data_IF_671053544196
#
_entry.id   IF_671053544196
#
_cell.length_a   1.000
_cell.length_b   1.000
_cell.length_c   1.000
_cell.angle_alpha   90.00
_cell.angle_beta   90.00
_cell.angle_gamma   90.00
#
_symmetry.space_group_name_H-M   'P 1'
#
loop_
_entity.id
_entity.type
_entity.pdbx_description
1 polymer ?
#
# COMPACT_ATOMS: atom_id res chain seq x y z
N UNK A 1 -31.91 53.34 0.22
CA UNK A 1 -31.34 52.74 -0.99
C UNK A 1 -30.11 51.68 -0.16
N UNK A 2 -30.53 51.20 0.40
CA UNK A 2 -30.81 49.65 0.03
C UNK A 2 -29.99 48.89 -0.36
N UNK A 3 -29.63 47.91 0.05
CA UNK A 3 -28.78 46.68 0.06
C UNK A 3 -29.12 45.84 1.42
N UNK A 4 -29.19 44.51 1.40
CA UNK A 4 -29.41 43.82 3.00
C UNK A 4 -28.64 42.69 2.25
N UNK A 5 -27.69 42.41 3.91
CA UNK A 5 -26.95 41.38 3.44
C UNK A 5 -27.11 40.13 3.81
N UNK A 6 -27.03 38.99 2.54
CA UNK A 6 -27.80 38.01 2.97
C UNK A 6 -26.14 36.75 2.99
N UNK A 7 -26.28 35.74 4.07
CA UNK A 7 -25.82 34.79 4.02
C UNK A 7 -25.57 33.75 2.49
N UNK A 8 -24.48 33.61 2.23
CA UNK A 8 -24.65 32.49 1.10
C UNK A 8 -24.31 30.87 1.96
N UNK A 9 -25.01 29.98 2.11
CA UNK A 9 -24.46 28.94 2.60
C UNK A 9 -24.05 28.00 1.64
N UNK A 10 -23.24 27.33 1.43
CA UNK A 10 -22.05 26.84 0.66
C UNK A 10 -22.43 25.69 1.19
N UNK A 11 -23.67 24.62 0.23
CA UNK A 11 -23.56 23.04 0.65
C UNK A 11 -22.89 22.88 -0.74
N UNK A 12 -21.51 21.95 -0.07
CA UNK A 12 -21.46 21.03 -0.82
C UNK A 12 -21.31 19.44 0.30
N UNK A 13 -21.79 19.09 0.05
CA UNK A 13 -21.98 17.58 0.20
C UNK A 13 -22.22 16.52 -1.25
N UNK A 14 -21.27 15.46 -1.49
CA UNK A 14 -21.30 15.06 -2.13
C UNK A 14 -20.33 13.53 -2.19
N UNK A 15 -20.56 12.79 -1.28
CA UNK A 15 -19.91 11.16 -0.64
C UNK A 15 -20.94 10.47 -0.97
N UNK A 16 -20.73 9.02 -1.94
CA UNK A 16 -21.30 8.05 -1.78
C UNK A 16 -20.64 7.32 -0.93
N UNK A 17 -21.90 6.80 0.06
CA UNK A 17 -21.80 5.76 1.27
C UNK A 17 -22.91 4.76 0.84
N UNK A 18 -21.52 3.58 0.35
CA UNK A 18 -22.70 2.19 0.72
C UNK A 18 -21.34 1.26 1.06
N UNK A 19 -21.36 0.11 2.17
CA UNK A 19 -21.89 -0.81 2.12
C UNK A 19 -22.89 -1.24 2.66
N UNK A 20 -23.92 -1.67 2.62
CA UNK A 20 -24.85 -2.87 3.20
C UNK A 20 -24.17 -3.36 4.27
N UNK A 21 -24.90 -2.87 5.40
CA UNK A 21 -25.02 -3.90 6.91
C UNK A 21 -26.16 -4.67 7.15
N UNK A 22 -25.82 -5.78 6.86
CA UNK A 22 -27.10 -6.94 6.94
C UNK A 22 -28.31 -6.68 8.30
N UNK A 23 -28.97 -6.41 7.60
CA UNK A 23 -30.60 -6.01 8.21
C UNK A 23 -30.98 -7.23 9.73
N UNK A 24 -30.54 -6.40 10.43
CA UNK A 24 -31.24 -6.91 11.95
C UNK A 24 -33.00 -6.79 11.95
N UNK A 25 -33.28 -8.33 11.19
CA UNK A 25 -35.19 -8.13 11.46
C UNK A 25 -35.35 -8.95 12.76
N UNK A 26 -35.79 -8.07 13.50
CA UNK A 26 -35.93 -8.81 14.89
C UNK A 26 -37.59 -9.45 14.82
N UNK A 27 -37.62 -10.75 14.23
CA UNK A 27 -38.77 -11.57 14.23
C UNK A 27 -39.31 -11.75 15.59
N UNK A 28 -40.12 -11.53 15.64
CA UNK A 28 -40.89 -11.91 17.19
C UNK A 28 -41.50 -13.35 17.38
N UNK A 29 -40.79 -13.43 18.42
CA UNK A 29 -41.09 -15.02 19.06
C UNK A 29 -42.37 -15.12 19.05
N UNK A 30 -42.91 -16.13 17.61
CA UNK A 30 -44.25 -16.82 18.12
C UNK A 30 -43.79 -18.25 18.64
N UNK A 31 -44.27 -18.96 19.75
CA UNK A 31 -43.67 -19.82 20.46
C UNK A 31 -44.16 -21.00 19.30
N UNK A 32 -43.40 -21.88 19.49
CA UNK A 32 -43.83 -23.27 18.37
C UNK A 32 -44.32 -23.93 19.78
N UNK A 33 -45.55 -24.83 19.55
CA UNK A 33 -46.31 -25.71 19.93
C UNK A 33 -44.62 -26.32 20.79
N UNK A 34 -44.63 -26.96 22.24
CA UNK A 34 -44.16 -28.14 22.67
C UNK A 34 -44.85 -28.89 22.16
N UNK A 35 -44.04 -30.07 21.40
CA UNK A 35 -44.74 -31.31 21.47
C UNK A 35 -44.44 -32.20 22.99
N UNK A 36 -45.71 -32.37 23.66
CA UNK A 36 -45.34 -33.01 24.71
C UNK A 36 -45.19 -34.68 24.63
N UNK A 37 -43.89 -34.94 24.43
CA UNK A 37 -43.74 -36.77 24.64
C UNK A 37 -44.20 -37.48 25.90
N UNK A 38 -44.90 -37.22 26.48
CA UNK A 38 -45.46 -38.24 27.71
C UNK A 38 -46.77 -39.07 26.93
N UNK A 39 -47.42 -38.64 26.39
CA UNK A 39 -48.40 -39.65 25.98
C UNK A 39 -48.47 -40.24 24.60
N UNK A 40 -47.84 -41.41 25.90
CA UNK A 40 -47.15 -42.62 25.13
C UNK A 40 -48.51 -43.85 24.65
N UNK A 41 -49.55 -42.75 24.13
CA UNK A 41 -51.09 -43.72 23.80
C UNK A 41 -51.68 -43.46 22.08
N UNK A 42 -51.31 -44.48 21.56
CA UNK A 42 -52.12 -44.81 20.48
C UNK A 42 -52.56 -43.80 19.24
N UNK A 43 -52.03 -43.23 18.39
CA UNK A 43 -52.62 -43.17 17.67
C UNK A 43 -51.48 -44.14 15.98
N UNK A 44 -52.10 -45.29 16.26
CA UNK A 44 -51.52 -45.66 14.73
C UNK A 44 -52.11 -44.94 13.50
N UNK A 45 -51.53 -44.01 12.95
CA UNK A 45 -51.74 -43.34 11.62
C UNK A 45 -50.17 -42.82 11.25
N UNK A 46 -49.48 -43.24 11.04
CA UNK A 46 -48.07 -42.66 10.81
C UNK A 46 -46.83 -43.58 10.19
N UNK A 47 -47.38 -44.98 9.53
CA UNK A 47 -46.39 -45.41 8.70
C UNK A 47 -45.26 -45.11 8.02
N UNK A 48 -46.00 -44.07 7.16
CA UNK A 48 -45.09 -43.28 5.86
C UNK A 48 -43.88 -42.87 6.30
N UNK A 49 -43.61 -42.02 7.61
CA UNK A 49 -42.46 -41.22 8.33
C UNK A 49 -41.67 -42.24 8.41
N UNK A 50 -41.97 -43.40 9.23
CA UNK A 50 -41.04 -44.76 9.27
C UNK A 50 -40.28 -44.96 8.12
N UNK A 51 -40.78 -45.28 6.82
CA UNK A 51 -40.72 -45.47 5.66
C UNK A 51 -39.72 -44.65 4.98
N UNK A 52 -40.09 -43.24 5.01
CA UNK A 52 -39.27 -42.00 4.79
C UNK A 52 -37.85 -41.87 5.54
N UNK A 53 -37.84 -42.25 6.83
CA UNK A 53 -36.66 -42.18 7.13
C UNK A 53 -35.71 -43.22 7.11
N UNK A 54 -35.82 -44.70 7.06
CA UNK A 54 -35.54 -46.01 6.25
C UNK A 54 -35.16 -45.86 5.13
N UNK A 55 -35.59 -44.51 4.06
CA UNK A 55 -35.57 -44.74 3.11
C UNK A 55 -34.32 -43.53 2.76
N UNK A 56 -34.30 -42.32 3.56
CA UNK A 56 -33.26 -41.39 3.90
C UNK A 56 -31.68 -42.37 4.19
N UNK A 57 -31.97 -42.97 5.07
CA UNK A 57 -31.03 -43.66 6.25
C UNK A 57 -30.26 -44.79 4.85
N UNK A 58 -31.08 -45.57 4.07
CA UNK A 58 -30.29 -46.11 3.06
C UNK A 58 -29.87 -45.29 1.92
N UNK A 59 -30.78 -44.26 1.33
CA UNK A 59 -30.07 -43.40 0.80
C UNK A 59 -29.00 -42.44 1.02
N UNK A 60 -28.54 -42.53 2.10
CA UNK A 60 -27.27 -41.82 2.99
C UNK A 60 -25.98 -43.44 3.06
N UNK A 61 -26.76 -44.47 3.28
CA UNK A 61 -25.79 -45.40 3.27
C UNK A 61 -25.04 -45.90 1.73
N UNK A 62 -25.95 -46.07 1.00
CA UNK A 62 -25.88 -46.05 -0.53
C UNK A 62 -25.04 -44.85 -0.86
N UNK A 63 -25.23 -43.85 -0.79
CA UNK A 63 -24.55 -42.46 -0.61
C UNK A 63 -23.32 -42.63 -0.04
N UNK A 64 -22.81 -43.09 0.76
CA UNK A 64 -21.64 -43.25 1.51
C UNK A 64 -21.05 -44.68 0.63
N UNK A 65 -21.52 -45.41 0.20
CA UNK A 65 -20.91 -46.61 -0.39
C UNK A 65 -20.41 -45.64 -2.00
N UNK A 66 -21.10 -44.94 -2.87
CA UNK A 66 -21.13 -44.66 -3.75
C UNK A 66 -19.61 -43.27 -3.84
N UNK A 67 -19.73 -42.99 -2.28
CA UNK A 67 -18.51 -42.04 -2.09
C UNK A 67 -17.20 -42.83 -1.54
N UNK A 68 -17.62 -43.82 -1.13
CA UNK A 68 -16.27 -44.65 -0.80
C UNK A 68 -15.82 -45.39 -1.61
N UNK A 69 -16.47 -45.67 -3.21
CA UNK A 69 -15.77 -46.16 -4.19
C UNK A 69 -14.21 -45.22 -4.38
N UNK A 70 -13.77 -46.53 -5.35
CA UNK A 70 -12.12 -45.69 -5.48
C UNK A 70 -12.16 -44.88 -6.75
N UNK A 71 -13.08 -44.64 -7.50
CA UNK A 71 -13.67 -43.87 -8.29
C UNK A 71 -13.28 -42.36 -7.29
N UNK A 72 -14.90 -42.45 -6.71
CA UNK A 72 -15.23 -41.15 -5.94
C UNK A 72 -13.82 -40.57 -4.96
N UNK A 73 -13.09 -41.26 -4.33
CA UNK A 73 -11.77 -40.93 -3.46
C UNK A 73 -10.58 -40.51 -4.59
N UNK A 74 -10.64 -41.22 -5.74
CA UNK A 74 -9.80 -40.89 -6.38
C UNK A 74 -10.06 -39.11 -7.28
N UNK A 75 -11.54 -38.67 -7.37
CA UNK A 75 -12.14 -37.20 -7.56
C UNK A 75 -11.81 -36.57 -6.27
N UNK A 76 -12.56 -36.70 -5.27
CA UNK A 76 -11.84 -36.02 -4.34
C UNK A 76 -10.74 -35.89 -4.21
N UNK A 77 -9.68 -36.77 -4.29
CA UNK A 77 -8.13 -36.21 -4.36
C UNK A 77 -7.43 -34.96 -5.59
N UNK A 78 -8.17 -35.32 -5.93
CA UNK A 78 -8.13 -34.49 -7.71
C UNK A 78 -8.76 -33.35 -7.53
N UNK A 79 -9.97 -33.08 -6.99
CA UNK A 79 -10.33 -31.44 -6.35
C UNK A 79 -9.78 -31.13 -5.58
N UNK A 80 -9.48 -31.70 -4.25
CA UNK A 80 -8.50 -31.25 -3.25
C UNK A 80 -7.25 -30.66 -3.68
N UNK A 81 -6.21 -31.58 -4.57
CA UNK A 81 -5.21 -31.25 -5.63
C UNK A 81 -5.54 -29.07 -5.79
N UNK A 82 -6.81 -29.16 -6.72
CA UNK A 82 -6.85 -28.45 -7.11
C UNK A 82 -7.66 -27.22 -6.61
N UNK A 83 -7.88 -27.14 -5.85
CA UNK A 83 -8.29 -26.12 -4.57
C UNK A 83 -7.13 -25.84 -3.66
N UNK A 84 -6.49 -26.47 -3.23
CA UNK A 84 -4.74 -26.14 -2.90
C UNK A 84 -4.08 -25.23 -3.44
N UNK A 85 -4.06 -25.80 -4.96
CA UNK A 85 -3.20 -25.07 -6.47
C UNK A 85 -3.74 -23.37 -6.51
N UNK A 86 -5.13 -23.53 -6.60
CA UNK A 86 -5.78 -22.38 -6.22
C UNK A 86 -5.57 -21.25 -5.17
N UNK A 87 -5.68 -22.30 -4.22
CA UNK A 87 -5.02 -21.20 -3.00
C UNK A 87 -3.92 -20.78 -2.77
N UNK A 88 -3.19 -21.35 -3.57
CA UNK A 88 -1.16 -21.30 -3.08
C UNK A 88 -1.39 -19.96 -4.17
N UNK A 89 -1.71 -20.24 -5.59
CA UNK A 89 -1.93 -19.16 -6.52
C UNK A 89 -2.46 -18.35 -6.18
N UNK A 90 -3.50 -17.67 -5.85
CA UNK A 90 -3.90 -16.74 -4.98
C UNK A 90 -3.15 -16.16 -4.08
N UNK A 91 -2.71 -17.23 -2.90
CA UNK A 91 -2.37 -16.35 -1.65
C UNK A 91 -0.88 -15.69 -2.31
N UNK A 92 -0.21 -16.62 -3.51
CA UNK A 92 1.05 -16.10 -4.77
C UNK A 92 1.32 -14.65 -4.91
N UNK A 93 -0.55 -14.48 -5.57
CA UNK A 93 -0.57 -13.13 -6.31
C UNK A 93 -0.75 -12.32 -5.19
N UNK A 94 -1.22 -12.38 -4.14
CA UNK A 94 -1.41 -11.27 -3.13
C UNK A 94 -0.21 -10.93 -2.84
N UNK A 95 0.62 -12.06 -2.36
CA UNK A 95 1.97 -11.55 -1.68
C UNK A 95 2.66 -10.38 -2.76
N UNK A 96 2.79 -11.33 -4.19
CA UNK A 96 3.39 -10.50 -5.23
C UNK A 96 2.81 -9.12 -5.13
N UNK A 97 1.97 -8.49 -4.90
CA UNK A 97 0.94 -7.50 -5.11
C UNK A 97 0.99 -6.99 -3.56
N UNK A 98 1.29 -7.05 -2.82
CA UNK A 98 1.95 -6.49 -1.33
C UNK A 98 3.33 -6.02 -1.32
N UNK A 99 4.37 -7.18 -2.23
CA UNK A 99 5.39 -6.59 -2.14
C UNK A 99 6.01 -5.86 -3.40
N UNK A 100 5.04 -5.55 -4.61
CA UNK A 100 4.79 -4.50 -5.21
C UNK A 100 4.66 -3.19 -4.68
N UNK A 101 3.39 -2.87 -4.28
CA UNK A 101 3.24 -1.85 -3.25
C UNK A 101 3.94 -1.43 -2.23
N UNK A 102 4.29 -2.40 -1.60
CA UNK A 102 6.05 -2.18 -0.53
C UNK A 102 7.27 -1.32 -1.07
N UNK A 103 7.70 -1.75 -2.51
CA UNK A 103 8.48 -1.52 -3.10
C UNK A 103 8.22 0.08 -3.64
N UNK A 104 6.66 0.12 -4.63
CA UNK A 104 6.55 1.69 -4.60
C UNK A 104 6.55 2.49 -3.44
N UNK A 105 5.80 2.02 -2.14
CA UNK A 105 5.84 3.01 -1.05
C UNK A 105 7.44 3.24 -0.15
N UNK A 106 8.09 2.75 -0.66
CA UNK A 106 9.56 3.02 -0.43
C UNK A 106 10.41 3.67 -1.32
N UNK A 107 9.85 3.58 -2.33
CA UNK A 107 10.42 4.53 -3.71
C UNK A 107 9.97 5.97 -3.29
N UNK A 108 8.27 6.19 -2.79
CA UNK A 108 7.58 7.16 -2.76
C UNK A 108 8.37 8.08 -1.73
N UNK A 109 8.66 7.45 -0.29
CA UNK A 109 9.12 7.65 0.75
C UNK A 109 10.89 8.31 0.60
N UNK A 110 11.34 8.01 -0.50
CA UNK A 110 13.20 8.11 -0.28
C UNK A 110 12.60 9.53 -1.28
N UNK A 111 11.91 9.55 -2.13
CA UNK A 111 11.63 10.97 -2.95
C UNK A 111 11.23 11.90 -1.97
N UNK A 112 10.70 11.54 -1.50
CA UNK A 112 9.46 12.74 -0.51
C UNK A 112 10.66 12.90 0.72
N UNK A 113 11.67 11.97 0.79
CA UNK A 113 12.51 12.42 2.04
C UNK A 113 13.90 13.59 1.72
N UNK A 114 14.19 12.80 0.16
CA UNK A 114 15.25 13.56 -0.63
C UNK A 114 14.63 15.25 -0.93
N UNK A 115 13.49 15.38 -1.08
CA UNK A 115 12.56 16.72 -1.36
C UNK A 115 12.76 17.61 -0.07
N UNK A 116 12.47 16.95 1.13
CA UNK A 116 12.90 17.51 2.57
C UNK A 116 14.08 18.01 2.87
N UNK A 117 14.90 17.20 2.43
CA UNK A 117 16.71 17.45 2.79
C UNK A 117 16.67 18.39 1.88
N UNK A 118 16.36 19.03 0.67
CA UNK A 118 16.77 19.93 0.00
C UNK A 118 15.93 21.23 0.55
N UNK A 119 15.05 21.09 0.93
CA UNK A 119 13.90 22.12 1.52
C UNK A 119 14.84 22.76 2.79
N UNK A 120 14.88 21.81 4.02
CA UNK A 120 16.03 22.15 5.20
C UNK A 120 17.61 23.01 4.97
N UNK A 121 18.10 22.28 3.43
CA UNK A 121 19.07 22.63 3.01
C UNK A 121 19.37 24.39 2.93
N UNK A 122 18.18 24.40 2.04
CA UNK A 122 17.64 25.52 1.27
C UNK A 122 17.16 26.55 2.98
N UNK A 123 16.66 26.44 3.58
CA UNK A 123 16.37 27.02 4.67
C UNK A 123 17.57 27.42 5.50
N UNK A 124 18.42 26.55 5.88
CA UNK A 124 19.50 27.00 7.04
C UNK A 124 19.94 27.35 6.31
N UNK A 125 20.80 27.22 4.97
CA UNK A 125 21.23 28.56 4.49
C UNK A 125 20.67 30.27 4.41
N UNK A 126 19.35 30.05 3.71
CA UNK A 126 19.16 31.26 3.41
C UNK A 126 18.06 32.14 4.69
N UNK A 127 17.77 31.25 5.51
CA UNK A 127 17.35 31.88 6.69
C UNK A 127 17.94 33.25 7.47
N UNK A 128 19.65 32.40 7.59
CA UNK A 128 19.80 33.14 8.51
C UNK A 128 20.11 34.09 7.87
N UNK A 129 20.58 34.46 6.71
CA UNK A 129 20.90 35.50 5.44
C UNK A 129 19.85 36.47 5.74
N UNK A 130 19.11 35.72 5.59
CA UNK A 130 17.56 36.62 5.34
C UNK A 130 17.31 37.65 6.96
N UNK A 131 17.60 37.06 7.88
CA UNK A 131 17.43 37.68 9.31
C UNK A 131 18.37 38.78 9.36
N UNK A 132 19.46 39.08 8.39
CA UNK A 132 19.87 40.31 8.39
C UNK A 132 19.39 41.40 8.11
N UNK A 133 17.99 41.23 7.05
CA UNK A 133 17.41 42.20 7.05
C UNK A 133 15.90 42.74 7.59
N UNK A 134 15.92 43.89 7.44
CA UNK A 134 14.53 44.39 7.99
C UNK A 134 13.42 44.27 6.88
N UNK A 135 12.16 44.03 7.23
CA UNK A 135 10.76 43.39 6.73
C UNK A 135 9.66 44.87 6.22
N UNK A 136 9.53 45.08 5.58
CA UNK A 136 8.62 46.07 5.35
C UNK A 136 7.25 46.21 6.62
N UNK A 137 6.70 44.43 6.43
CA UNK A 137 6.09 44.26 7.92
C UNK A 137 6.07 44.11 9.29
N UNK A 138 7.77 44.21 9.49
CA UNK A 138 8.06 44.61 10.68
C UNK A 138 7.33 45.65 11.67
N UNK A 139 6.91 45.37 12.79
CA UNK A 139 6.63 46.09 13.47
C UNK A 139 7.94 46.37 14.91
N UNK A 140 8.44 47.64 14.55
CA UNK A 140 9.78 47.88 15.75
C UNK A 140 9.00 49.18 16.95
N UNK A 141 9.42 48.60 17.84
CA UNK A 141 8.69 49.69 18.66
C UNK A 141 9.70 50.48 19.13
N UNK A 142 9.34 51.46 19.04
CA UNK A 142 10.35 53.19 19.38
C UNK A 142 10.85 53.36 20.69
N UNK A 143 10.30 52.72 21.64
CA UNK A 143 11.05 52.79 23.24
C UNK A 143 11.66 51.62 23.43
N UNK A 144 12.74 51.43 23.94
CA UNK A 144 13.68 50.64 24.26
C UNK A 144 13.06 49.70 25.41
N UNK A 145 11.83 49.79 25.87
CA UNK A 145 11.36 49.46 27.22
C UNK A 145 11.68 47.71 26.86
N UNK A 146 12.51 47.00 27.77
CA UNK A 146 12.94 45.71 28.43
C UNK A 146 11.82 44.66 28.42
N UNK A 147 10.06 45.13 28.18
CA UNK A 147 8.90 44.46 28.73
C UNK A 147 9.47 43.64 27.21
N UNK A 148 9.29 42.45 27.31
CA UNK A 148 9.61 41.04 26.57
C UNK A 148 8.53 41.28 25.39
N UNK A 149 9.09 41.89 24.16
CA UNK A 149 8.26 41.94 23.18
C UNK A 149 8.06 40.59 22.49
N UNK A 150 6.69 40.03 22.22
CA UNK A 150 6.01 38.98 22.11
C UNK A 150 6.33 38.27 20.88
N UNK A 151 6.79 37.08 21.36
CA UNK A 151 7.40 35.97 20.57
C UNK A 151 7.69 36.64 18.92
N UNK A 152 8.74 37.35 18.32
CA UNK A 152 8.35 37.45 16.85
C UNK A 152 7.17 36.16 16.18
N UNK A 153 6.47 36.59 14.93
CA UNK A 153 5.87 36.07 14.16
C UNK A 153 6.85 35.17 13.94
N UNK A 154 6.16 33.63 14.00
CA UNK A 154 6.98 32.14 13.84
C UNK A 154 8.43 32.31 12.90
N UNK A 155 9.43 32.78 13.39
CA UNK A 155 10.64 32.82 12.34
C UNK A 155 10.56 32.21 11.09
N UNK A 156 9.65 30.95 11.07
CA UNK A 156 9.82 29.50 10.27
C UNK A 156 8.41 29.76 9.41
N UNK A 157 7.22 30.40 9.55
CA UNK A 157 5.93 30.49 9.40
C UNK A 157 6.32 31.31 7.96
N UNK A 158 5.35 30.76 7.41
CA UNK A 158 5.22 31.96 5.83
C UNK A 158 4.85 32.77 5.58
N UNK A 159 5.85 33.82 5.36
CA UNK A 159 5.73 35.34 5.60
C UNK A 159 4.21 35.56 4.83
N UNK A 160 3.67 36.29 5.25
CA UNK A 160 2.01 36.34 4.45
C UNK A 160 2.24 36.72 3.60
N UNK A 161 1.31 36.01 2.66
CA UNK A 161 1.55 36.51 1.04
C UNK A 161 0.39 37.72 0.81
N UNK A 162 0.94 38.75 1.14
CA UNK A 162 0.01 39.86 0.92
C UNK A 162 0.71 40.48 -0.37
N UNK A 163 -0.22 41.09 -1.39
CA UNK A 163 0.23 41.67 -2.41
C UNK A 163 -0.03 43.42 -1.97
N UNK A 164 0.77 43.93 -1.55
CA UNK A 164 2.54 43.76 -2.49
C UNK A 164 2.82 42.80 -1.75
N UNK A 165 4.07 41.84 -2.48
CA UNK A 165 5.20 40.96 -1.70
C UNK A 165 5.83 42.04 -0.47
N UNK A 166 6.09 41.30 0.78
CA UNK A 166 7.01 42.12 1.46
C UNK A 166 8.66 42.34 0.74
N UNK A 167 8.79 43.53 0.93
CA UNK A 167 10.30 44.08 0.80
C UNK A 167 11.47 43.40 1.78
N UNK A 168 12.30 42.44 1.92
CA UNK A 168 13.70 42.47 2.47
C UNK A 168 14.64 43.87 1.94
N UNK A 169 14.97 44.56 3.29
CA UNK A 169 15.61 45.98 2.61
C UNK A 169 16.35 46.11 4.50
N UNK A 170 18.01 46.72 4.07
CA UNK A 170 18.66 47.22 5.33
C UNK A 170 19.23 48.89 4.80
N UNK A 171 18.63 49.74 5.82
CA UNK A 171 18.74 51.14 5.55
C UNK A 171 20.77 50.99 5.93
N UNK A 172 21.00 52.05 5.46
CA UNK A 172 22.32 52.80 5.11
C UNK A 172 23.49 52.88 6.90
N UNK A 173 22.20 53.76 7.29
CA UNK A 173 22.04 53.99 8.99
C UNK A 173 21.17 53.07 9.84
N UNK A 174 21.45 52.66 10.63
CA UNK A 174 20.58 51.45 11.44
C UNK A 174 20.15 52.64 12.68
N UNK A 175 19.02 52.28 13.10
CA UNK A 175 18.96 53.10 14.69
C UNK A 175 18.72 52.23 15.81
N UNK A 176 19.59 52.46 16.86
CA UNK A 176 20.05 51.28 17.67
C UNK A 176 18.83 50.24 18.26
N UNK A 177 17.62 50.91 18.28
CA UNK A 177 16.33 50.19 18.24
C UNK A 177 15.88 48.58 16.60
N UNK A 178 16.44 48.87 15.59
CA UNK A 178 16.71 48.05 14.68
C UNK A 178 18.08 47.11 15.00
N UNK A 179 18.86 48.07 15.45
CA UNK A 179 20.04 47.07 15.59
C UNK A 179 19.67 45.78 16.30
N UNK A 180 19.23 46.21 17.70
CA UNK A 180 18.53 44.97 18.71
C UNK A 180 18.06 44.27 18.47
N UNK A 181 16.72 44.81 17.19
CA UNK A 181 15.82 43.99 16.77
C UNK A 181 16.47 42.88 15.49
N UNK A 182 17.25 43.32 14.88
CA UNK A 182 17.81 42.41 13.76
C UNK A 182 18.93 41.59 14.99
N UNK A 183 19.33 42.11 15.66
CA UNK A 183 20.05 40.87 16.40
C UNK A 183 19.44 39.40 17.35
N UNK A 184 18.55 40.29 17.76
CA UNK A 184 17.17 39.35 18.82
C UNK A 184 16.63 38.77 17.31
N UNK A 185 16.43 39.05 16.25
CA UNK A 185 15.86 38.68 15.33
C UNK A 185 16.84 37.00 14.60
N UNK A 186 18.43 37.54 14.22
CA UNK A 186 19.46 36.70 14.43
C UNK A 186 19.54 35.65 15.34
N UNK A 187 19.40 35.81 16.53
CA UNK A 187 19.58 34.52 17.11
C UNK A 187 18.46 33.90 17.21
N UNK A 188 16.85 34.34 17.42
CA UNK A 188 15.92 33.41 16.80
C UNK A 188 15.66 33.02 15.89
N UNK A 189 16.08 33.67 14.71
CA UNK A 189 16.43 32.64 13.51
C UNK A 189 17.51 31.58 13.42
N UNK A 190 18.28 31.70 14.19
CA UNK A 190 19.29 30.72 13.90
C UNK A 190 19.19 29.22 14.88
N UNK A 191 18.23 29.77 15.92
CA UNK A 191 18.27 28.66 17.24
C UNK A 191 16.91 27.97 16.59
N UNK A 192 15.70 28.31 15.62
CA UNK A 192 14.84 27.88 15.29
C UNK A 192 15.14 27.46 14.22
N UNK A 193 16.14 27.53 13.46
CA UNK A 193 16.59 26.87 12.27
C UNK A 193 17.54 25.44 12.56
N UNK A 194 17.95 25.68 13.76
CA UNK A 194 18.61 24.89 14.17
C UNK A 194 17.92 23.65 15.23
N UNK A 195 16.90 24.22 15.92
CA UNK A 195 15.31 23.36 16.28
C UNK A 195 15.14 22.49 14.70
N UNK A 196 14.61 22.85 13.75
CA UNK A 196 13.83 21.98 12.79
C UNK A 196 15.28 21.30 12.16
N UNK A 197 16.20 21.69 12.28
CA UNK A 197 17.51 20.84 11.69
C UNK A 197 17.50 19.84 12.49
N UNK A 198 17.42 19.80 13.67
CA UNK A 198 17.83 18.77 14.43
C UNK A 198 16.35 18.02 14.52
N UNK A 199 14.92 18.26 14.46
CA UNK A 199 13.80 17.37 14.31
C UNK A 199 13.99 16.91 13.03
N UNK A 200 14.25 17.50 11.63
CA UNK A 200 14.55 16.36 10.76
C UNK A 200 15.47 15.97 10.62
N UNK A 201 16.65 15.87 11.38
CA UNK A 201 17.55 14.99 10.99
C UNK A 201 17.26 13.40 11.99
N UNK A 202 16.29 13.82 12.72
CA UNK A 202 15.63 12.65 13.40
C UNK A 202 14.86 11.71 12.40
N UNK A 203 13.83 12.73 11.94
CA UNK A 203 12.89 12.43 10.92
C UNK A 203 13.36 11.73 9.80
N UNK A 204 14.32 12.46 9.38
CA UNK A 204 15.22 11.66 8.35
C UNK A 204 15.93 9.82 8.72
N UNK A 205 16.43 10.31 10.07
CA UNK A 205 16.99 8.78 10.48
C UNK A 205 15.68 7.49 10.46
N UNK A 206 14.65 8.09 10.94
CA UNK A 206 13.55 7.46 11.11
C UNK A 206 12.78 6.71 9.61
N UNK A 207 12.97 7.84 8.52
CA UNK A 207 12.76 7.98 7.39
C UNK A 207 13.61 6.67 6.61
N UNK A 208 14.84 6.89 6.92
CA UNK A 208 16.05 5.88 6.30
C UNK A 208 15.59 4.42 7.06
N UNK A 209 14.94 4.32 8.32
CA UNK A 209 15.26 3.12 8.67
C UNK A 209 13.70 2.15 8.06
N UNK A 210 12.79 3.28 8.19
CA UNK A 210 11.77 2.68 7.32
C UNK A 210 11.82 1.94 5.81
N UNK A 211 12.39 3.17 5.04
CA UNK A 211 12.68 2.23 4.13
C UNK A 211 13.56 1.39 3.60
N UNK A 212 14.14 0.85 4.92
CA UNK A 212 15.00 -0.22 4.85
C UNK A 212 14.38 -0.98 5.07
N UNK A 213 13.26 -0.84 6.18
CA UNK A 213 12.78 -2.48 6.15
C UNK A 213 11.82 -2.57 5.50
N UNK A 214 11.00 -1.50 4.59
CA UNK A 214 10.32 -1.70 3.17
C UNK A 214 11.10 -2.37 2.13
N UNK A 215 12.58 -1.98 2.00
CA UNK A 215 13.38 -2.71 1.15
C UNK A 215 13.60 -3.94 1.08
N UNK A 216 14.11 -4.28 3.11
CA UNK A 216 14.04 -5.58 3.09
C UNK A 216 12.95 -6.44 3.17
N UNK A 217 11.90 -6.09 3.26
CA UNK A 217 10.72 -7.54 3.39
C UNK A 217 10.22 -7.60 1.94
N UNK A 218 10.46 -6.45 0.94
CA UNK A 218 10.38 -6.64 -0.31
C UNK A 218 11.38 -7.91 -0.76
N UNK A 219 12.63 -7.82 -0.50
CA UNK A 219 13.81 -8.93 -0.62
C UNK A 219 13.61 -9.52 -0.13
N UNK A 220 12.95 -10.20 1.10
CA UNK A 220 12.85 -11.26 1.78
C UNK A 220 11.67 -12.27 1.06
N UNK A 221 10.83 -11.52 0.76
CA UNK A 221 9.41 -11.85 -0.17
C UNK A 221 9.99 -12.16 -1.66
N UNK A 222 11.19 -11.79 -2.55
CA UNK A 222 11.45 -12.00 -3.61
C UNK A 222 12.11 -13.11 -3.41
N UNK A 223 13.33 -13.20 -2.38
CA UNK A 223 13.45 -14.74 -2.17
C UNK A 223 12.80 -15.78 -1.99
N UNK A 224 11.94 -15.76 -1.02
CA UNK A 224 10.80 -16.52 -0.96
C UNK A 224 10.23 -16.85 -1.61
N UNK A 225 9.56 -15.87 -3.19
CA UNK A 225 9.17 -16.57 -4.50
C UNK A 225 9.88 -17.03 -5.63
N UNK A 226 10.89 -16.56 -4.98
CA UNK A 226 12.35 -17.62 -5.79
C UNK A 226 12.66 -19.06 -5.80
N UNK A 227 12.50 -19.33 -4.02
CA UNK A 227 12.66 -20.17 -3.47
C UNK A 227 11.39 -21.30 -4.03
N UNK A 228 10.26 -21.06 -4.12
CA UNK A 228 9.04 -21.46 -4.43
C UNK A 228 8.53 -21.61 -5.83
N UNK A 229 9.65 -21.09 -6.80
CA UNK A 229 9.19 -21.19 -8.09
C UNK A 229 10.57 -22.03 -8.19
N UNK A 230 11.46 -21.92 -7.80
CA UNK A 230 12.65 -23.38 -7.73
C UNK A 230 12.17 -24.51 -7.13
N UNK A 231 11.42 -24.96 -5.93
CA UNK A 231 10.78 -26.26 -5.57
C UNK A 231 10.04 -26.43 -6.69
N UNK A 232 8.44 -25.69 -7.27
CA UNK A 232 7.29 -26.00 -8.29
C UNK A 232 8.50 -26.84 -9.78
N UNK A 233 9.36 -26.09 -9.69
CA UNK A 233 9.96 -26.62 -11.09
C UNK A 233 10.37 -27.83 -11.18
N UNK A 234 11.25 -27.98 -9.38
CA UNK A 234 12.04 -29.45 -9.17
C UNK A 234 10.60 -30.59 -8.80
N UNK A 235 9.40 -29.90 -8.55
CA UNK A 235 8.46 -30.75 -8.91
C UNK A 235 7.64 -30.84 -10.32
N UNK A 236 7.85 -30.11 -11.00
CA UNK A 236 7.74 -30.69 -12.30
C UNK A 236 8.30 -31.33 -13.24
N UNK A 237 10.09 -31.77 -13.08
CA UNK A 237 10.98 -32.24 -13.51
C UNK A 237 10.55 -33.80 -12.85
N UNK A 238 10.40 -34.03 -11.83
CA UNK A 238 10.05 -35.30 -11.14
C UNK A 238 8.51 -35.95 -12.48
N UNK A 239 7.88 -35.42 -12.07
CA UNK A 239 6.77 -35.76 -12.61
C UNK A 239 6.61 -36.21 -14.75
N UNK A 240 7.53 -35.30 -14.82
CA UNK A 240 7.82 -35.77 -16.22
C UNK A 240 8.92 -36.70 -16.79
N UNK A 241 9.51 -36.80 -15.68
CA UNK A 241 10.77 -38.34 -15.24
C UNK A 241 9.99 -39.49 -15.34
N UNK A 242 8.72 -39.30 -14.23
CA UNK A 242 7.77 -40.70 -14.08
C UNK A 242 7.16 -40.81 -15.35
N UNK A 243 7.08 -40.46 -16.33
CA UNK A 243 5.83 -40.47 -17.40
C UNK A 243 6.81 -40.63 -18.56
N UNK A 244 8.05 -40.99 -18.46
CA UNK A 244 8.81 -41.34 -19.73
C UNK A 244 8.88 -42.95 -19.46
N UNK A 245 8.66 -43.66 -18.63
CA UNK A 245 8.95 -45.03 -18.00
C UNK A 245 7.68 -45.97 -18.67
N UNK A 246 6.19 -45.41 -19.07
CA UNK A 246 5.68 -45.97 -20.06
C UNK A 246 6.27 -46.73 -21.33
N UNK A 247 6.39 -48.18 -21.62
CA UNK A 247 7.15 -48.32 -23.10
C UNK A 247 6.05 -47.89 -24.45
N UNK A 248 6.34 -47.31 -25.67
CA UNK A 248 5.45 -46.42 -26.25
C UNK A 248 5.35 -48.38 -27.20
N UNK A 249 4.21 -48.28 -26.75
CA UNK A 249 3.09 -49.25 -27.22
C UNK A 249 3.24 -48.23 -29.21
N UNK A 250 3.89 -49.41 -29.76
CA UNK A 250 3.47 -48.44 -30.97
C UNK A 250 2.38 -48.96 -32.13
N UNK A 251 1.51 -48.22 -32.07
CA UNK A 251 0.58 -48.28 -33.50
C UNK A 251 -0.38 -46.61 -33.60
N UNK A 252 -0.31 -46.99 -35.23
CA UNK A 252 -1.32 -46.13 -36.06
C UNK A 252 -0.90 -44.76 -36.42
N UNK A 253 0.27 -44.92 -37.51
CA UNK A 253 0.72 -43.59 -38.64
C UNK A 253 -0.59 -43.23 -38.84
N UNK A 254 -1.40 -42.39 -38.82
CA UNK A 254 -2.47 -41.25 -39.84
C UNK A 254 -1.78 -40.66 -40.55
N UNK A 255 -1.30 -40.97 -41.77
CA UNK A 255 -0.91 -39.66 -42.63
C UNK A 255 -2.27 -39.02 -43.27
N UNK A 256 -2.67 -38.18 -42.42
CA UNK A 256 -3.94 -37.48 -43.42
C UNK A 256 -3.25 -35.77 -44.02
N UNK A 257 -3.07 -36.36 -45.50
CA UNK A 257 -2.89 -35.25 -46.70
C UNK A 257 -3.39 -34.26 -46.51
N UNK A 258 -3.49 -32.92 -45.44
CA UNK A 258 -4.53 -31.91 -46.25
C UNK A 258 -3.75 -30.71 -46.57
N UNK A 259 -3.39 -30.61 -47.99
CA UNK A 259 -2.90 -29.42 -48.58
C UNK A 259 -4.00 -27.98 -48.55
N UNK A 260 -2.97 -27.25 -48.52
CA UNK A 260 -3.78 -25.95 -48.61
C UNK A 260 -5.20 -25.27 -47.98
N UNK A 261 -4.30 -23.88 -47.59
CA UNK A 261 -4.61 -22.66 -47.53
C UNK A 261 -4.59 -21.53 -46.96
N UNK A 262 -3.60 -20.45 -47.59
CA UNK A 262 -2.96 -18.88 -46.88
C UNK A 262 -4.11 -18.24 -46.52
N UNK A 263 -3.59 -17.79 -45.43
CA UNK A 263 -4.29 -16.62 -45.06
C UNK A 263 -3.43 -15.72 -44.02
N UNK A 264 -2.08 -14.92 -44.17
CA UNK A 264 -1.69 -13.82 -43.67
C UNK A 264 -2.87 -13.11 -42.76
N UNK A 265 -2.15 -12.71 -41.61
CA UNK A 265 -2.62 -12.15 -40.53
C UNK A 265 -1.74 -11.80 -38.89
N UNK A 266 -1.03 -11.07 -39.31
CA UNK A 266 0.44 -11.37 -38.69
C UNK A 266 -0.27 -9.93 -37.59
N UNK A 267 -0.38 -9.67 -36.50
CA UNK A 267 -0.12 -8.75 -35.44
C UNK A 267 0.42 -8.93 -34.34
N UNK A 268 1.67 -8.06 -34.10
CA UNK A 268 2.39 -7.46 -33.31
C UNK A 268 2.14 -8.01 -31.88
N UNK A 269 2.47 -8.68 -31.02
CA UNK A 269 2.47 -8.87 -29.57
C UNK A 269 4.43 -8.38 -29.54
N UNK A 270 4.40 -6.95 -28.86
CA UNK A 270 5.65 -6.60 -28.45
C UNK A 270 5.66 -7.25 -27.13
N UNK A 271 6.28 -8.47 -27.12
CA UNK A 271 6.76 -9.07 -25.80
C UNK A 271 8.17 -8.46 -25.25
N UNK A 272 8.44 -7.27 -24.97
CA UNK A 272 9.23 -6.14 -24.55
C UNK A 272 10.12 -7.15 -23.51
N UNK A 273 11.32 -7.62 -24.23
CA UNK A 273 12.51 -8.43 -23.66
C UNK A 273 13.05 -7.75 -22.44
N UNK A 274 12.87 -8.02 -21.21
CA UNK A 274 13.90 -7.86 -20.05
C UNK A 274 14.97 -7.99 -20.71
N UNK A 275 15.41 -6.63 -20.90
CA UNK A 275 17.66 -6.23 -21.10
C UNK A 275 17.49 -6.36 -19.59
N UNK A 276 18.08 -7.55 -19.53
CA UNK A 276 19.79 -7.40 -18.53
C UNK A 276 20.03 -6.23 -18.54
N UNK A 277 20.01 -5.34 -17.14
CA UNK A 277 20.89 -4.23 -16.54
C UNK A 277 21.73 -5.43 -16.07
N UNK A 278 23.16 -4.93 -17.03
CA UNK A 278 24.46 -4.92 -16.52
C UNK A 278 24.99 -3.42 -15.27
N UNK A 279 25.23 -4.29 -13.95
CA UNK A 279 25.47 -3.12 -13.66
C UNK A 279 26.83 -2.85 -13.76
N UNK A 280 26.78 -1.51 -14.25
CA UNK A 280 27.89 -0.59 -14.16
C UNK A 280 28.62 -0.32 -13.37
N UNK A 281 29.74 -0.87 -13.58
CA UNK A 281 30.69 -0.27 -11.52
C UNK A 281 31.45 0.97 -12.54
N UNK A 282 30.64 1.83 -11.95
CA UNK A 282 31.35 2.73 -11.87
C UNK A 282 32.81 3.49 -11.21
N UNK A 283 33.77 3.50 -11.78
CA UNK A 283 35.05 3.28 -11.23
C UNK A 283 35.00 4.66 -10.39
N UNK A 284 35.43 4.57 -8.95
CA UNK A 284 35.55 5.57 -8.16
C UNK A 284 36.86 6.44 -8.63
N UNK A 285 36.96 7.28 -9.62
CA UNK A 285 37.67 8.57 -8.78
C UNK A 285 37.32 9.01 -7.78
N UNK A 286 38.06 10.02 -6.64
CA UNK A 286 39.30 9.35 -6.63
C UNK A 286 40.01 11.57 -6.76
N UNK A 287 39.85 12.33 -5.89
CA UNK A 287 40.27 13.27 -5.50
C UNK A 287 39.52 14.01 -4.26
N UNK A 288 39.50 14.24 -3.55
CA UNK A 288 41.34 14.36 -2.35
C UNK A 288 42.05 15.40 -3.15
N UNK A 289 40.93 16.60 -2.54
CA UNK A 289 41.82 18.22 -2.41
C UNK A 289 41.31 18.75 -1.37
N UNK A 290 42.28 18.55 -0.42
CA UNK A 290 42.22 19.56 1.08
C UNK A 290 43.20 20.52 0.52
N UNK A 291 42.90 21.46 0.65
CA UNK A 291 44.08 22.59 0.78
C UNK A 291 44.01 22.43 2.14
N UNK A 292 45.53 23.71 2.66
CA UNK A 292 45.46 24.00 3.60
C UNK A 292 45.15 25.39 3.60
#
# INVERSE_FOLDING_TARGET
MSTEDAPVEEQIQGTPRVPTEPAAMAAQTKKRPRLDLSDTQKRKRGGMVGLLLGTLNKAKIEDKERNASEAAKKRQLIDQRLQNKLRRETDSVRRAEEARKDKLQANRKEEDLQLKDSVYKLRRTRLPLLANFLLTSDIIPASSSDEDPAPLPLALSTVPRGHPPPLYYLPALLTPAQESYIKRRKAQVSEAVEQEYSAFVEERTAGINEIYELRKAVAEEEQRKKSEREAEEAEKAKVDEMDMEQPKSADVDMEVDDQDSATLGSKDVEEEMEKKDEPTVVPADGDDAIEY
#
